data_IF_552325883787
#
_entry.id   IF_552325883787
#
_cell.length_a   1.000
_cell.length_b   1.000
_cell.length_c   1.000
_cell.angle_alpha   90.00
_cell.angle_beta   90.00
_cell.angle_gamma   90.00
#
_symmetry.space_group_name_H-M   'P 1'
#
loop_
_entity.id
_entity.type
_entity.pdbx_description
1 polymer ?
#
# COMPACT_ATOMS: atom_id res chain seq x y z
N UNK A 1 20.92 3.35 -1.12
CA UNK A 1 21.63 2.51 -1.39
C UNK A 1 20.73 2.00 -2.92
N UNK A 2 21.66 1.61 -4.17
CA UNK A 2 21.47 1.10 -5.56
C UNK A 2 20.39 0.03 -5.63
N UNK A 3 18.86 0.93 -5.86
CA UNK A 3 17.88 -0.42 -6.49
C UNK A 3 18.47 -0.62 -7.32
N UNK A 4 18.70 -2.20 -7.76
CA UNK A 4 18.75 -3.11 -9.11
C UNK A 4 17.20 -3.47 -9.27
N UNK A 5 16.90 -2.25 -10.16
CA UNK A 5 15.86 -2.80 -10.88
C UNK A 5 15.85 -3.60 -12.80
N UNK A 6 15.08 -5.14 -12.16
CA UNK A 6 14.78 -5.79 -13.10
C UNK A 6 13.02 -5.45 -13.87
N UNK A 7 12.84 -5.68 -14.87
CA UNK A 7 11.89 -5.70 -15.56
C UNK A 7 11.77 -6.64 -16.47
N UNK A 8 10.50 -7.92 -16.38
CA UNK A 8 10.16 -8.56 -17.18
C UNK A 8 9.05 -8.59 -17.73
N UNK A 9 8.48 -8.09 -18.96
CA UNK A 9 6.92 -8.18 -19.13
C UNK A 9 7.00 -9.97 -19.86
N UNK A 10 5.93 -10.39 -18.99
CA UNK A 10 5.62 -11.62 -19.46
C UNK A 10 4.19 -12.04 -19.34
N UNK A 11 3.87 -12.47 -20.58
CA UNK A 11 2.49 -12.70 -21.13
C UNK A 11 1.50 -13.27 -19.98
N UNK A 12 0.67 -12.54 -18.73
CA UNK A 12 -0.27 -14.11 -18.53
C UNK A 12 -1.06 -14.44 -18.79
N UNK A 13 -0.69 -16.02 -18.34
CA UNK A 13 -1.93 -17.04 -19.19
C UNK A 13 -3.37 -16.89 -18.62
N UNK A 14 -3.33 -16.21 -17.19
CA UNK A 14 -4.77 -15.93 -16.55
C UNK A 14 -5.04 -14.82 -16.34
N UNK A 15 -4.51 -13.69 -16.73
CA UNK A 15 -5.01 -12.61 -16.95
C UNK A 15 -5.51 -11.64 -18.01
N UNK A 16 -6.51 -11.33 -17.98
CA UNK A 16 -6.65 -10.14 -19.98
C UNK A 16 -5.77 -8.96 -20.46
N UNK A 17 -5.19 -8.47 -19.70
CA UNK A 17 -4.01 -7.29 -19.82
C UNK A 17 -2.53 -7.85 -19.79
N UNK A 18 -2.10 -7.64 -20.35
CA UNK A 18 -0.39 -7.63 -20.41
C UNK A 18 0.01 -7.17 -18.69
N UNK A 19 0.75 -8.08 -18.10
CA UNK A 19 1.32 -7.42 -16.76
C UNK A 19 3.12 -7.99 -16.69
N UNK A 20 3.46 -5.89 -16.49
CA UNK A 20 4.71 -6.02 -16.20
C UNK A 20 5.07 -6.53 -14.71
N UNK A 21 5.96 -7.74 -14.74
CA UNK A 21 6.29 -7.43 -13.38
C UNK A 21 8.11 -6.72 -13.55
N UNK A 22 7.64 -5.34 -12.43
CA UNK A 22 9.13 -5.01 -11.72
C UNK A 22 9.66 -5.76 -10.44
N UNK A 23 11.09 -5.87 -10.68
CA UNK A 23 11.43 -6.20 -9.38
C UNK A 23 12.14 -4.89 -8.58
N UNK A 24 11.63 -4.63 -7.80
CA UNK A 24 12.81 -3.27 -6.67
C UNK A 24 12.90 -4.15 -5.61
N UNK A 25 14.33 -4.19 -5.81
CA UNK A 25 14.91 -5.06 -4.00
C UNK A 25 16.02 -3.96 -3.68
N UNK A 26 15.67 -3.71 -2.23
CA UNK A 26 15.83 -4.14 -1.23
C UNK A 26 15.71 -3.72 0.01
N UNK A 27 14.80 -3.93 1.21
CA UNK A 27 14.70 -3.15 2.00
C UNK A 27 15.73 -4.02 2.97
N UNK A 28 16.32 -3.50 4.04
CA UNK A 28 16.65 -4.89 4.98
C UNK A 28 16.33 -4.59 6.51
N UNK A 29 15.54 -5.93 6.83
CA UNK A 29 14.93 -5.46 7.86
C UNK A 29 16.15 -6.35 8.69
N UNK A 30 16.76 -5.47 9.86
CA UNK A 30 17.64 -6.27 10.33
C UNK A 30 19.15 -6.74 9.70
N UNK A 31 19.13 -7.83 10.05
CA UNK A 31 20.19 -8.41 8.80
C UNK A 31 19.94 -9.63 7.86
N UNK A 32 18.39 -9.40 7.65
CA UNK A 32 18.23 -10.55 6.25
C UNK A 32 17.42 -9.43 5.70
N UNK A 33 17.90 -9.95 4.02
CA UNK A 33 17.23 -8.96 2.66
C UNK A 33 15.99 -9.22 2.59
N UNK A 34 15.08 -8.24 2.29
CA UNK A 34 13.36 -8.29 2.51
C UNK A 34 13.73 -8.13 0.86
N UNK A 35 13.49 -8.64 -0.11
CA UNK A 35 13.35 -8.78 -1.46
C UNK A 35 11.87 -8.43 -1.64
N UNK A 36 11.66 -7.10 -2.27
CA UNK A 36 10.06 -6.82 -2.85
C UNK A 36 9.68 -6.99 -4.18
N UNK A 37 8.33 -7.18 -4.55
CA UNK A 37 7.97 -7.34 -5.76
C UNK A 37 7.09 -6.70 -5.96
N UNK A 38 6.67 -5.75 -7.12
CA UNK A 38 5.86 -5.03 -8.02
C UNK A 38 5.31 -5.21 -8.95
N UNK A 39 3.99 -5.55 -8.99
CA UNK A 39 3.27 -6.20 -10.44
C UNK A 39 2.52 -5.38 -10.52
N UNK A 40 2.43 -4.43 -11.79
CA UNK A 40 1.72 -3.59 -12.48
C UNK A 40 1.74 -2.80 -13.84
N UNK A 41 0.88 -2.43 -14.52
CA UNK A 41 0.67 -2.15 -15.51
C UNK A 41 1.35 -1.19 -16.12
N UNK A 42 1.36 -0.51 -15.23
CA UNK A 42 1.92 1.52 -15.11
C UNK A 42 3.81 1.34 -15.91
N UNK A 43 3.91 2.19 -17.05
CA UNK A 43 5.25 2.62 -17.62
C UNK A 43 5.82 3.10 -16.67
N UNK A 44 6.75 3.00 -16.61
CA UNK A 44 8.16 3.77 -16.13
C UNK A 44 9.26 2.86 -15.40
N UNK A 45 10.03 3.70 -14.66
CA UNK A 45 11.17 3.14 -14.07
C UNK A 45 10.89 2.39 -12.72
N UNK A 46 11.18 1.07 -12.49
CA UNK A 46 11.14 0.49 -11.61
C UNK A 46 11.24 1.14 -9.87
N UNK A 47 12.20 2.04 -9.75
CA UNK A 47 12.09 2.60 -8.75
C UNK A 47 11.27 3.91 -8.62
N UNK A 48 10.91 4.52 -9.16
CA UNK A 48 9.91 5.86 -9.33
C UNK A 48 8.58 4.92 -8.83
N UNK A 49 8.49 3.88 -9.34
CA UNK A 49 7.22 3.09 -9.28
C UNK A 49 6.72 2.94 -8.08
N UNK A 50 8.00 2.26 -7.37
CA UNK A 50 8.41 1.85 -6.18
C UNK A 50 8.53 2.96 -5.18
N UNK A 51 9.14 4.14 -4.93
CA UNK A 51 8.97 5.20 -4.33
C UNK A 51 8.24 6.02 -4.34
N UNK A 52 7.99 6.59 -5.42
CA UNK A 52 6.98 7.62 -6.00
C UNK A 52 5.48 7.38 -5.51
N UNK A 53 5.18 6.27 -6.39
CA UNK A 53 3.63 5.55 -6.87
C UNK A 53 3.19 4.70 -5.61
N UNK A 54 4.28 3.76 -4.80
CA UNK A 54 3.83 2.35 -3.95
C UNK A 54 4.21 2.96 -2.86
N UNK A 55 4.67 3.33 -2.59
CA UNK A 55 4.87 3.80 -1.07
C UNK A 55 4.22 4.67 -0.77
N UNK A 56 3.32 5.81 -1.39
CA UNK A 56 2.62 6.48 -1.11
C UNK A 56 1.18 5.60 -0.52
N UNK A 57 0.65 4.46 -0.98
CA UNK A 57 -0.20 3.61 -0.40
C UNK A 57 0.20 3.25 1.19
N UNK A 58 0.84 3.30 1.86
CA UNK A 58 1.69 3.04 3.06
C UNK A 58 1.06 4.48 4.04
N UNK A 59 1.05 5.85 3.35
CA UNK A 59 0.29 6.63 3.70
C UNK A 59 -0.92 6.61 4.17
N UNK A 60 -1.43 5.90 3.67
CA UNK A 60 -2.92 5.54 4.13
C UNK A 60 -2.97 4.55 5.56
N UNK A 61 -2.18 3.49 5.32
CA UNK A 61 -1.94 3.38 6.99
C UNK A 61 -1.70 4.09 7.64
N UNK A 62 -0.96 5.26 7.50
CA UNK A 62 -0.74 6.19 8.82
C UNK A 62 -1.78 6.72 8.92
N UNK A 63 -2.69 7.36 7.77
CA UNK A 63 -3.92 8.18 7.91
C UNK A 63 -4.89 7.53 8.86
N UNK A 64 -5.07 5.88 8.73
CA UNK A 64 -5.94 5.12 9.61
C UNK A 64 -5.32 4.88 11.17
N UNK A 65 -3.92 5.04 11.04
CA UNK A 65 -3.44 4.85 12.47
C UNK A 65 -4.29 6.19 13.13
N UNK A 66 -3.71 7.08 12.44
CA UNK A 66 -4.15 8.57 12.84
C UNK A 66 -5.85 8.57 13.03
N UNK A 67 -6.61 8.55 12.40
CA UNK A 67 -8.33 8.40 12.35
C UNK A 67 -7.81 7.47 14.01
N UNK A 68 -7.94 6.27 13.79
CA UNK A 68 -7.81 5.35 15.14
C UNK A 68 -7.36 5.69 16.59
N UNK A 69 -5.79 6.30 16.38
CA UNK A 69 -5.38 7.34 17.57
C UNK A 69 -5.46 8.44 17.69
N UNK A 70 -6.09 9.14 16.85
CA UNK A 70 -5.83 10.95 17.15
C UNK A 70 -7.87 11.06 17.39
N UNK A 71 -8.80 10.53 16.31
CA UNK A 71 -9.82 10.71 15.99
C UNK A 71 -10.96 9.65 16.94
N UNK A 72 -10.13 8.93 17.61
CA UNK A 72 -11.19 8.21 18.63
C UNK A 72 -12.08 7.24 17.83
N UNK A 73 -11.93 6.85 16.39
CA UNK A 73 -12.69 6.04 15.38
C UNK A 73 -12.52 4.53 16.69
N UNK A 74 -12.08 4.22 17.15
CA UNK A 74 -11.79 2.68 17.72
C UNK A 74 -12.73 2.83 19.12
N UNK A 75 -13.43 3.99 19.79
CA UNK A 75 -14.51 4.01 20.44
C UNK A 75 -15.84 3.86 20.41
N UNK A 76 -16.28 2.58 19.44
CA UNK A 76 -17.39 2.15 19.16
C UNK A 76 -18.12 2.15 20.43
N UNK A 77 -18.58 2.65 21.59
CA UNK A 77 -19.41 2.44 22.54
C UNK A 77 -21.18 2.14 22.87
N UNK A 78 -21.53 2.51 21.49
CA UNK A 78 -22.82 2.59 21.64
C UNK A 78 -23.67 1.02 21.04
N UNK A 79 -24.52 0.26 21.75
CA UNK A 79 -25.33 -0.56 21.62
C UNK A 79 -25.99 -0.77 20.46
N UNK A 80 -25.95 0.30 19.23
CA UNK A 80 -26.78 -0.17 17.79
C UNK A 80 -25.36 -0.04 17.02
N UNK A 81 -25.22 -0.64 15.87
CA UNK A 81 -24.01 -0.97 14.73
C UNK A 81 -24.30 0.04 14.12
N UNK A 82 -25.04 0.60 13.47
CA UNK A 82 -25.77 1.78 12.76
C UNK A 82 -24.83 3.38 13.43
N UNK A 83 -25.38 3.52 14.57
CA UNK A 83 -24.40 4.43 15.43
C UNK A 83 -23.16 4.26 15.32
N UNK A 84 -22.28 3.46 15.82
CA UNK A 84 -21.11 3.51 15.54
C UNK A 84 -20.56 3.41 14.49
N UNK A 85 -21.31 3.26 13.21
CA UNK A 85 -20.44 3.17 11.60
C UNK A 85 -20.50 4.35 11.84
N UNK A 86 -21.87 5.61 12.09
CA UNK A 86 -21.95 6.78 11.33
C UNK A 86 -20.65 7.69 12.24
N UNK A 87 -20.25 7.09 13.73
CA UNK A 87 -18.93 8.11 14.47
C UNK A 87 -17.67 7.87 13.35
N UNK A 88 -17.47 6.27 13.50
CA UNK A 88 -16.13 6.17 12.52
C UNK A 88 -16.45 6.84 10.95
N UNK A 89 -17.57 7.42 10.12
CA UNK A 89 -17.58 8.14 9.18
C UNK A 89 -17.24 9.77 9.43
N UNK A 90 -17.94 10.47 10.29
CA UNK A 90 -17.64 11.65 11.43
C UNK A 90 -16.10 11.41 11.67
N UNK A 91 -15.56 10.75 11.97
CA UNK A 91 -13.92 10.21 12.47
C UNK A 91 -13.08 10.53 10.90
N UNK A 92 -13.33 9.94 9.78
CA UNK A 92 -13.19 9.95 8.49
C UNK A 92 -12.76 10.99 8.24
N UNK A 93 -14.02 12.19 8.48
CA UNK A 93 -14.39 13.15 7.43
C UNK A 93 -13.61 14.55 8.21
N UNK A 94 -13.12 14.52 8.97
CA UNK A 94 -12.18 15.31 9.81
C UNK A 94 -11.14 15.30 9.80
#
# INVERSE_FOLDING_TARGET
MPVKSKSTSTPPTTWSTDIRKSVSSTATTGDKANPRFLVTNLAGDARVLYEDVYCQRGNMENCLKEQQLGLFADRTSCHRFVANQFRVLLAACA
#
